data_IF_388410932953
#
_entry.id   IF_388410932953
#
_cell.length_a   1.000
_cell.length_b   1.000
_cell.length_c   1.000
_cell.angle_alpha   90.00
_cell.angle_beta   90.00
_cell.angle_gamma   90.00
#
_symmetry.space_group_name_H-M   'P 1'
#
loop_
_entity.id
_entity.type
_entity.pdbx_description
1 polymer ?
#
# COMPACT_ATOMS: atom_id res chain seq x y z
N UNK A 1 -11.32 1.94 11.08
CA UNK A 1 -10.49 1.07 9.66
C UNK A 1 -12.04 0.71 8.73
N UNK A 2 -11.67 1.54 7.54
CA UNK A 2 -12.33 0.19 6.35
C UNK A 2 -11.75 -0.25 6.24
N UNK A 3 -12.66 -1.72 6.30
CA UNK A 3 -11.74 -3.09 6.00
C UNK A 3 -11.51 -3.37 4.14
N UNK A 4 -12.57 -2.66 3.73
CA UNK A 4 -12.39 -2.36 2.09
C UNK A 4 -11.24 -1.73 1.50
N UNK A 5 -11.11 -0.72 2.23
CA UNK A 5 -9.96 0.29 1.80
C UNK A 5 -8.51 -0.11 2.04
N UNK A 6 -8.20 -1.08 2.88
CA UNK A 6 -6.97 -2.30 3.21
C UNK A 6 -6.97 -3.61 2.04
N UNK A 7 -7.87 -3.90 1.50
CA UNK A 7 -8.06 -4.59 0.58
C UNK A 7 -7.75 -4.23 -0.78
N UNK A 8 -8.34 -2.90 -1.31
CA UNK A 8 -8.16 -2.28 -2.28
C UNK A 8 -6.44 -2.21 -2.81
N UNK A 9 -5.87 -1.44 -1.90
CA UNK A 9 -4.63 -1.09 -1.30
C UNK A 9 -3.55 -2.40 -2.08
N UNK A 10 -3.89 -3.34 -0.69
CA UNK A 10 -3.15 -4.25 -1.13
C UNK A 10 -3.42 -5.19 -2.34
N UNK A 11 -4.35 -5.14 -3.12
CA UNK A 11 -4.62 -5.48 -4.76
C UNK A 11 -3.80 -4.50 -5.33
N UNK A 12 -4.02 -3.33 -5.13
CA UNK A 12 -2.98 -2.45 -6.11
C UNK A 12 -1.43 -2.59 -5.92
N UNK A 13 -1.52 -2.34 -5.45
CA UNK A 13 0.08 -2.60 -4.72
C UNK A 13 0.93 -3.85 -4.76
N UNK A 14 -0.16 -5.07 -4.96
CA UNK A 14 0.27 -6.43 -5.84
C UNK A 14 0.11 -6.53 -7.19
N UNK A 15 -0.47 -5.75 -7.50
CA UNK A 15 -0.81 -5.44 -9.38
C UNK A 15 0.46 -4.53 -9.97
N UNK A 16 0.98 -3.72 -9.07
CA UNK A 16 1.80 -2.61 -9.53
C UNK A 16 3.25 -3.63 -9.26
N UNK A 17 3.43 -4.07 -7.90
CA UNK A 17 4.36 -5.00 -7.90
C UNK A 17 4.68 -5.96 -8.81
N UNK A 18 3.79 -6.75 -9.64
CA UNK A 18 3.73 -7.67 -10.58
C UNK A 18 4.30 -8.67 -9.97
N UNK A 19 4.28 -9.23 -8.55
CA UNK A 19 4.63 -10.24 -7.87
C UNK A 19 6.45 -10.56 -7.35
N UNK A 20 6.93 -9.12 -7.44
CA UNK A 20 8.00 -9.25 -7.59
C UNK A 20 8.38 -8.75 -5.31
N UNK A 21 9.13 -8.97 -4.93
CA UNK A 21 9.72 -8.95 -3.33
C UNK A 21 10.85 -8.52 -3.19
N UNK A 22 11.44 -7.37 -2.49
CA UNK A 22 11.94 -6.66 -2.01
C UNK A 22 12.12 -5.39 -2.94
N UNK A 23 10.67 -4.99 -3.25
CA UNK A 23 10.89 -3.80 -4.15
C UNK A 23 10.06 -2.59 -3.25
N UNK A 24 10.00 -1.16 -3.46
CA UNK A 24 9.60 -0.30 -3.30
C UNK A 24 8.81 0.61 -4.38
N UNK A 25 7.12 0.80 -4.18
CA UNK A 25 6.82 1.74 -5.17
C UNK A 25 6.17 2.43 -4.54
N UNK A 26 5.39 3.21 -5.35
CA UNK A 26 4.17 4.74 -5.08
C UNK A 26 3.11 4.38 -6.22
N UNK A 27 1.92 4.19 -5.39
CA UNK A 27 0.53 4.35 -5.63
C UNK A 27 -0.58 5.52 -5.14
N UNK A 28 -1.27 5.93 -5.88
CA UNK A 28 -2.50 6.55 -5.57
C UNK A 28 -3.42 5.92 -4.55
N UNK A 29 -2.99 6.59 -3.66
CA UNK A 29 -4.04 6.09 -2.49
C UNK A 29 -5.25 5.69 -2.59
N UNK A 30 -5.72 4.27 -2.25
CA UNK A 30 -7.21 4.65 -3.16
C UNK A 30 -8.40 4.31 -1.73
N UNK A 31 -7.72 4.90 -0.28
CA UNK A 31 -8.42 5.38 0.97
C UNK A 31 -9.16 7.07 0.65
N UNK A 32 -8.08 7.95 0.71
CA UNK A 32 -8.09 9.24 0.52
C UNK A 32 -7.86 9.71 -0.96
N UNK A 33 -7.63 9.07 -1.99
CA UNK A 33 -7.60 9.44 -3.44
C UNK A 33 -7.08 10.61 -4.03
N UNK A 34 -6.38 11.30 -2.44
CA UNK A 34 -6.21 12.99 -2.90
C UNK A 34 -4.75 12.29 -2.57
N UNK A 35 -3.65 11.36 -1.21
CA UNK A 35 -2.70 11.28 -1.03
C UNK A 35 -1.93 10.13 -2.29
N UNK A 36 -0.43 10.14 -1.74
CA UNK A 36 0.62 9.20 -2.24
C UNK A 36 0.66 8.27 -1.15
N UNK A 37 0.02 7.16 -1.74
CA UNK A 37 0.32 5.42 -0.50
C UNK A 37 1.89 4.73 -1.22
N UNK A 38 3.14 5.24 -0.53
CA UNK A 38 4.17 4.59 -0.18
C UNK A 38 3.86 2.92 -0.27
N UNK A 39 4.34 2.19 -0.85
CA UNK A 39 4.44 0.94 -0.61
C UNK A 39 5.70 0.23 -0.36
N UNK A 40 5.87 -1.00 0.62
CA UNK A 40 7.46 -1.87 0.35
C UNK A 40 6.99 -3.32 0.34
N UNK A 41 7.42 -3.95 -0.60
CA UNK A 41 7.22 -5.24 -0.50
C UNK A 41 8.41 -6.10 0.53
N UNK A 42 8.73 -6.49 1.18
CA UNK A 42 9.54 -6.76 2.06
C UNK A 42 9.94 -8.33 1.60
N UNK A 43 11.53 -8.79 1.15
CA UNK A 43 11.89 -10.30 1.17
C UNK A 43 11.45 -11.66 1.65
N UNK A 44 10.60 -11.16 2.59
CA UNK A 44 9.86 -12.36 3.23
C UNK A 44 8.75 -12.21 2.89
N UNK A 45 8.30 -11.90 2.04
CA UNK A 45 6.57 -10.97 1.63
C UNK A 45 5.76 -10.26 2.30
N UNK A 46 6.30 -9.83 3.51
CA UNK A 46 5.53 -8.12 4.12
C UNK A 46 5.10 -7.30 3.43
N UNK A 47 4.20 -7.05 3.36
CA UNK A 47 3.98 -5.52 2.68
C UNK A 47 4.04 -4.52 3.80
N UNK A 48 4.50 -3.42 3.53
CA UNK A 48 4.22 -1.92 4.90
C UNK A 48 4.15 -0.94 3.66
N UNK A 49 2.99 0.07 4.03
CA UNK A 49 2.30 0.85 3.49
C UNK A 49 2.02 1.89 4.70
N UNK A 50 2.34 3.25 3.59
CA UNK A 50 2.04 4.59 4.99
C UNK A 50 1.61 5.49 3.53
N UNK A 51 0.63 6.23 3.55
CA UNK A 51 -0.17 7.19 3.03
C UNK A 51 0.70 8.63 3.45
N UNK A 52 0.78 9.28 2.71
CA UNK A 52 1.48 10.70 3.24
C UNK A 52 0.10 11.17 3.66
N UNK A 53 -1.06 11.33 3.37
CA UNK A 53 -2.18 12.14 4.11
C UNK A 53 -1.91 11.77 5.67
N UNK A 54 -2.05 12.46 6.29
CA UNK A 54 -2.19 12.30 7.50
C UNK A 54 -3.77 12.05 8.18
N UNK A 55 -3.31 10.46 9.23
CA UNK A 55 -4.59 9.90 9.73
C UNK A 55 -5.47 8.80 7.93
N UNK A 56 -4.22 8.59 7.34
CA UNK A 56 -5.32 7.81 6.32
C UNK A 56 -4.78 6.12 6.57
N UNK A 57 -4.42 5.93 5.78
CA UNK A 57 -3.65 4.46 5.41
C UNK A 57 -1.96 4.07 6.14
N UNK A 58 -1.85 3.25 7.02
CA UNK A 58 -0.51 3.43 7.40
C UNK A 58 -0.76 1.73 7.93
N UNK A 59 0.02 0.56 7.63
CA UNK A 59 -0.55 -0.20 7.85
C UNK A 59 1.56 -1.16 7.65
N UNK A 60 1.85 -2.51 8.52
CA UNK A 60 2.83 -3.08 8.86
C UNK A 60 2.13 -5.12 8.34
N UNK A 61 2.18 -5.60 7.21
CA UNK A 61 1.34 -7.19 7.72
C UNK A 61 2.17 -8.03 7.02
#
# INVERSE_FOLDING_TARGET
>A
MDMKAYDNARKAILKDAAGAKGVKGKISCPACKTGTLFYEIMRNGRVCTQCNTTGCLAWMK
#
